data_IF_369171488539
#
_entry.id   IF_369171488539
#
_cell.length_a   1.000
_cell.length_b   1.000
_cell.length_c   1.000
_cell.angle_alpha   90.00
_cell.angle_beta   90.00
_cell.angle_gamma   90.00
#
_symmetry.space_group_name_H-M   'P 1'
#
loop_
_entity.id
_entity.type
_entity.pdbx_description
1 polymer ?
#
# COMPACT_ATOMS: atom_id res chain seq x y z
N UNK A 1 8.44 -14.49 -2.25
CA UNK A 1 7.33 -13.58 -2.94
C UNK A 1 8.11 -12.12 -2.06
N UNK A 2 7.80 -11.03 -2.42
CA UNK A 2 7.65 -9.55 -1.82
C UNK A 2 6.26 -8.74 -1.19
N UNK A 3 5.75 -9.44 -1.79
CA UNK A 3 4.45 -8.59 -1.57
C UNK A 3 4.43 -9.75 0.11
N UNK A 4 4.68 -10.71 0.37
CA UNK A 4 4.16 -11.80 1.44
C UNK A 4 5.09 -11.02 2.75
N UNK A 5 6.41 -11.05 2.12
CA UNK A 5 7.09 -10.71 3.16
C UNK A 5 6.89 -9.37 3.56
N UNK A 6 6.30 -8.45 2.87
CA UNK A 6 5.62 -7.18 3.00
C UNK A 6 5.09 -6.95 3.92
N UNK A 7 3.37 -7.73 3.26
CA UNK A 7 2.70 -8.05 4.67
C UNK A 7 3.26 -8.37 5.90
N UNK A 8 3.87 -9.78 6.12
CA UNK A 8 4.56 -10.06 7.07
C UNK A 8 5.55 -8.69 8.53
N UNK A 9 5.93 -7.75 7.29
CA UNK A 9 6.66 -6.60 8.43
C UNK A 9 5.72 -5.81 8.59
N UNK A 10 4.96 -5.48 7.55
CA UNK A 10 3.72 -4.79 8.22
C UNK A 10 2.69 -5.05 9.22
N UNK A 11 2.76 -6.51 9.25
CA UNK A 11 1.56 -7.08 10.94
C UNK A 11 2.57 -6.97 11.61
N UNK A 12 3.98 -7.35 11.76
CA UNK A 12 4.54 -7.03 12.94
C UNK A 12 4.53 -5.73 13.70
N UNK A 13 4.91 -5.11 12.56
CA UNK A 13 4.60 -3.06 12.76
C UNK A 13 3.27 -3.27 13.96
N UNK A 14 2.52 -3.98 13.71
CA UNK A 14 1.01 -3.65 14.33
C UNK A 14 1.53 -3.66 16.13
N UNK A 15 3.01 -4.23 16.68
CA UNK A 15 3.28 -4.26 17.37
C UNK A 15 3.95 -3.71 18.58
N UNK A 16 3.96 -2.39 17.88
CA UNK A 16 5.36 -1.37 18.06
C UNK A 16 4.13 -0.01 17.93
N UNK A 17 3.18 -0.20 16.50
CA UNK A 17 2.52 0.89 16.24
C UNK A 17 1.22 0.61 15.78
N UNK A 18 -0.05 0.73 15.99
CA UNK A 18 -1.07 -0.07 15.91
C UNK A 18 -1.77 0.79 15.10
N UNK A 19 -2.48 -0.23 14.14
CA UNK A 19 -2.84 0.21 12.78
C UNK A 19 -4.30 -0.34 12.51
N UNK A 20 -5.25 0.41 13.02
CA UNK A 20 -6.82 -0.13 12.62
C UNK A 20 -7.28 -0.36 11.74
N UNK A 21 -6.94 0.46 10.24
CA UNK A 21 -7.29 -0.17 9.06
C UNK A 21 -6.25 -1.37 8.44
N UNK A 22 -5.05 -1.96 8.91
CA UNK A 22 -4.47 -2.30 8.39
C UNK A 22 -5.02 -4.22 7.70
N UNK A 23 -5.61 -4.81 8.65
CA UNK A 23 -7.00 -5.76 8.64
C UNK A 23 -7.14 -5.69 7.33
N UNK A 24 -8.38 -4.47 7.46
CA UNK A 24 -9.27 -4.23 6.28
C UNK A 24 -8.43 -4.19 4.83
N UNK A 25 -7.70 -3.67 4.99
CA UNK A 25 -6.62 -3.14 3.84
C UNK A 25 -5.96 -4.02 3.31
N UNK A 26 -5.31 -4.80 3.75
CA UNK A 26 -5.62 -6.34 2.99
C UNK A 26 -6.22 -7.65 2.68
N UNK A 27 -7.15 -7.25 3.71
CA UNK A 27 -8.43 -8.18 2.87
C UNK A 27 -8.82 -7.60 1.66
N UNK A 28 -9.08 -6.44 1.55
CA UNK A 28 -10.10 -6.03 0.51
C UNK A 28 -9.19 -5.64 -0.41
N UNK A 29 -8.06 -4.92 -0.72
CA UNK A 29 -6.86 -5.00 -1.38
C UNK A 29 -6.31 -6.61 -1.94
N UNK A 30 -6.47 -7.51 -1.38
CA UNK A 30 -5.71 -8.65 -1.99
C UNK A 30 -7.16 -9.39 -2.56
N UNK A 31 -8.64 -9.19 -1.96
CA UNK A 31 -9.45 -9.46 -2.91
C UNK A 31 -9.50 -8.92 -4.54
N UNK A 32 -9.49 -7.97 -3.94
CA UNK A 32 -9.63 -6.79 -5.74
C UNK A 32 -7.99 -7.25 -5.97
N UNK A 33 -6.85 -7.95 -5.82
CA UNK A 33 -5.70 -8.45 -7.14
C UNK A 33 -4.51 -8.12 -6.42
N UNK A 34 -4.78 -7.93 -5.12
CA UNK A 34 -3.25 -7.33 -4.35
C UNK A 34 -2.78 -8.54 -4.17
N UNK A 35 -1.21 -8.10 -4.22
CA UNK A 35 -0.25 -8.89 -3.55
C UNK A 35 0.32 -9.18 -2.31
N UNK A 36 0.25 -8.00 -1.68
CA UNK A 36 0.89 -7.95 -0.30
C UNK A 36 0.82 -6.10 0.00
N UNK A 37 0.99 -5.82 1.33
CA UNK A 37 0.46 -4.39 1.90
C UNK A 37 2.25 -4.21 2.56
N UNK A 38 2.52 -2.91 2.49
CA UNK A 38 3.57 -2.39 2.71
C UNK A 38 2.62 -1.02 3.51
N UNK A 39 3.83 -0.85 4.77
CA UNK A 39 3.25 0.01 6.20
C UNK A 39 4.85 0.63 5.80
N UNK A 40 4.72 2.18 5.89
CA UNK A 40 5.31 3.15 6.38
C UNK A 40 5.86 3.13 7.56
N UNK A 41 7.06 3.44 8.06
CA UNK A 41 7.48 3.60 9.49
C UNK A 41 6.92 4.35 10.40
N UNK A 42 6.18 5.76 10.10
CA UNK A 42 5.36 6.60 11.02
C UNK A 42 3.91 5.51 11.10
N UNK A 43 3.40 4.85 10.40
CA UNK A 43 2.08 4.17 10.31
C UNK A 43 1.33 4.64 10.04
N UNK A 44 1.31 5.75 9.24
CA UNK A 44 -0.07 6.92 8.33
C UNK A 44 -0.31 6.26 7.67
N UNK A 45 0.67 5.94 6.82
CA UNK A 45 0.47 5.48 5.13
C UNK A 45 0.67 3.51 4.87
N UNK A 46 -0.12 3.27 3.99
CA UNK A 46 0.29 1.77 3.82
C UNK A 46 -0.09 1.69 2.35
N UNK A 47 0.49 0.73 1.96
CA UNK A 47 0.52 0.68 0.39
C UNK A 47 -0.04 -0.47 0.10
N UNK A 48 -0.44 -0.72 -1.40
CA UNK A 48 -0.81 -2.07 -1.38
C UNK A 48 0.24 -2.44 -2.98
N UNK A 49 0.60 -3.55 -3.07
CA UNK A 49 1.56 -4.14 -4.07
C UNK A 49 0.75 -4.59 -4.78
N UNK A 50 0.40 -4.48 -6.15
CA UNK A 50 -0.14 -4.76 -7.46
C UNK A 50 1.05 -5.19 -8.73
N UNK A 51 0.28 -6.20 -9.20
CA UNK A 51 1.24 -7.06 -10.17
C UNK A 51 1.66 -5.83 -11.25
N UNK A 52 2.72 -5.85 -11.80
CA UNK A 52 2.72 -5.28 -13.12
C UNK A 52 1.43 -5.34 -13.89
N UNK A 53 0.74 -4.56 -14.57
CA UNK A 53 -0.21 -4.26 -15.63
C UNK A 53 -1.66 -4.59 -15.30
N UNK A 54 -1.89 -4.45 -13.70
CA UNK A 54 -3.16 -4.75 -13.24
C UNK A 54 -3.81 -3.17 -13.35
N UNK A 55 -5.06 -3.20 -13.60
CA UNK A 55 -5.75 -2.23 -13.63
C UNK A 55 -6.05 -1.98 -11.93
N UNK A 56 -5.71 -0.57 -11.93
CA UNK A 56 -6.13 -0.12 -10.24
C UNK A 56 -7.46 0.50 -9.95
N UNK A 57 -8.43 0.54 -11.29
CA UNK A 57 -9.55 0.95 -10.92
C UNK A 57 -10.38 0.06 -9.82
N UNK A 58 -10.62 -1.14 -9.80
CA UNK A 58 -11.62 -2.10 -8.93
C UNK A 58 -11.04 -1.87 -7.88
N UNK A 59 -9.36 -1.94 -7.64
CA UNK A 59 -9.06 -1.86 -6.39
C UNK A 59 -8.94 -0.81 -5.77
N UNK A 60 -9.08 0.50 -6.13
CA UNK A 60 -9.56 2.15 -5.91
C UNK A 60 -10.72 2.12 -5.12
N UNK A 61 -11.72 1.20 -6.38
CA UNK A 61 -13.36 1.67 -5.95
C UNK A 61 -13.59 0.45 -4.49
N UNK A 62 -13.10 -0.74 -4.45
CA UNK A 62 -13.30 -1.26 -3.47
C UNK A 62 -12.26 -0.70 -2.32
N UNK A 63 -11.41 -0.12 -2.20
CA UNK A 63 -10.95 0.37 -1.42
C UNK A 63 -11.58 1.62 -0.46
N UNK A 64 -12.77 2.59 -1.29
CA UNK A 64 -12.96 3.58 -1.30
C UNK A 64 -14.64 3.28 -0.79
N UNK A 65 -14.95 1.96 -1.10
CA UNK A 65 -16.31 1.60 -0.42
C UNK A 65 -15.95 0.89 1.27
N UNK A 66 -14.90 0.34 0.81
CA UNK A 66 -15.48 -0.25 2.43
C UNK A 66 -14.42 0.08 3.33
N UNK A 67 -13.36 0.82 2.72
CA UNK A 67 -12.42 1.66 4.12
C UNK A 67 -12.62 2.91 4.68
N UNK A 68 -12.88 3.44 5.33
CA UNK A 68 -13.63 4.62 5.87
C UNK A 68 -12.13 5.17 6.52
N UNK A 69 -12.40 6.78 6.49
CA UNK A 69 -11.20 7.99 6.57
C UNK A 69 -9.78 7.62 5.86
N UNK A 70 -9.92 6.94 4.90
CA UNK A 70 -9.03 7.91 4.45
C UNK A 70 -9.16 8.88 3.91
N UNK A 71 -7.67 9.43 4.68
CA UNK A 71 -7.26 11.16 3.92
C UNK A 71 -6.56 11.18 2.38
N UNK A 72 -6.20 10.31 2.29
CA UNK A 72 -5.33 10.20 0.78
C UNK A 72 -5.31 9.04 0.41
N UNK A 73 -5.65 8.58 -1.18
CA UNK A 73 -5.20 7.37 -2.04
C UNK A 73 -4.83 7.81 -3.46
N UNK A 74 -3.95 7.27 -3.77
CA UNK A 74 -3.34 7.41 -4.82
C UNK A 74 -2.33 5.83 -5.17
N UNK A 75 -2.47 6.07 -6.82
CA UNK A 75 -1.61 5.01 -7.45
C UNK A 75 -0.31 5.51 -7.85
N UNK A 76 0.57 4.53 -7.13
CA UNK A 76 1.96 5.63 -7.66
C UNK A 76 2.98 3.86 -8.28
N UNK A 77 3.63 4.83 -9.30
CA UNK A 77 4.55 3.62 -9.88
C UNK A 77 5.96 3.77 -9.38
N UNK A 78 6.24 2.70 -8.96
CA UNK A 78 7.51 1.95 -8.21
C UNK A 78 8.76 2.56 -9.32
N UNK A 79 9.90 3.24 -8.58
CA UNK A 79 10.65 3.75 -9.06
C UNK A 79 11.60 3.24 -8.57
N UNK A 80 13.19 3.05 -9.04
CA UNK A 80 14.14 2.51 -8.73
C UNK A 80 15.36 3.43 -9.05
N UNK A 81 15.31 5.15 -9.26
CA UNK A 81 15.75 5.98 -9.82
C UNK A 81 16.89 6.80 -8.84
N UNK A 82 17.02 6.29 -7.69
CA UNK A 82 17.79 7.40 -6.20
C UNK A 82 16.50 8.43 -6.21
N UNK A 83 17.19 9.67 -5.46
CA UNK A 83 17.16 10.64 -5.63
C UNK A 83 17.98 11.48 -6.52
N UNK A 84 17.16 12.29 -7.57
CA UNK A 84 17.80 12.92 -8.63
C UNK A 84 17.30 14.44 -8.17
N UNK A 85 18.60 15.58 -8.31
CA UNK A 85 18.69 16.51 -8.47
C UNK A 85 18.23 17.29 -9.52
N UNK A 86 17.61 18.27 -9.89
CA UNK A 86 16.94 18.46 -11.22
C UNK A 86 17.75 19.86 -10.64
N UNK A 87 18.59 19.90 -11.25
CA UNK A 87 19.55 21.20 -11.94
C UNK A 87 18.96 21.59 -12.90
N UNK A 88 17.99 22.89 -13.07
CA UNK A 88 17.80 23.82 -14.12
C UNK A 88 19.05 24.18 -14.33
N UNK A 89 19.41 24.27 -16.11
CA UNK A 89 20.33 24.51 -16.81
C UNK A 89 20.31 25.75 -17.67
#
# INVERSE_FOLDING_TARGET
DIGKAASISAFCNQKILYKKQLDDFYRVGGAAGGKGVVCAHSGTVLGLILPHGTDETPVRQALEKEIRNITFLDYVSVTNQGMRIASDS
#
